data_IF_293671750586
#
_entry.id   IF_293671750586
#
_cell.length_a   1.000
_cell.length_b   1.000
_cell.length_c   1.000
_cell.angle_alpha   90.00
_cell.angle_beta   90.00
_cell.angle_gamma   90.00
#
_symmetry.space_group_name_H-M   'P 1'
#
loop_
_entity.id
_entity.type
_entity.pdbx_description
1 polymer ?
#
# COMPACT_ATOMS: atom_id res chain seq x y z
N UNK A 1 41.79 32.85 12.87
CA UNK A 1 41.83 32.04 11.26
C UNK A 1 41.66 30.50 12.31
N UNK A 2 42.26 30.11 12.90
CA UNK A 2 42.43 28.45 13.58
C UNK A 2 40.96 28.66 14.42
N UNK A 3 40.23 29.36 15.17
CA UNK A 3 38.90 29.31 15.76
C UNK A 3 37.69 29.32 14.45
N UNK A 4 38.09 30.07 13.78
CA UNK A 4 37.03 30.42 12.91
C UNK A 4 36.71 29.29 11.78
N UNK A 5 37.98 28.31 11.58
CA UNK A 5 37.86 26.92 10.87
C UNK A 5 37.24 25.70 11.36
N UNK A 6 37.73 25.94 12.65
CA UNK A 6 37.02 24.91 13.80
C UNK A 6 35.48 25.47 13.76
N UNK A 7 34.84 26.44 13.64
CA UNK A 7 33.66 26.69 13.98
C UNK A 7 33.09 26.77 12.53
N UNK A 8 33.74 26.82 11.39
CA UNK A 8 32.91 26.78 10.15
C UNK A 8 32.82 24.98 10.12
N UNK A 9 34.03 24.04 10.29
CA UNK A 9 34.05 23.26 10.25
C UNK A 9 32.84 22.16 11.22
N UNK A 10 32.20 23.06 12.55
CA UNK A 10 31.11 22.48 13.20
C UNK A 10 30.24 22.40 12.27
N UNK A 11 29.88 23.43 12.55
CA UNK A 11 28.74 24.25 11.52
C UNK A 11 28.56 23.02 9.71
N UNK A 12 29.52 22.81 9.09
CA UNK A 12 28.72 21.77 8.15
C UNK A 12 28.98 20.70 8.54
N UNK A 13 29.09 20.11 10.32
CA UNK A 13 28.84 19.13 10.15
C UNK A 13 27.59 18.75 10.88
N UNK A 14 27.22 19.88 11.45
CA UNK A 14 25.99 20.11 11.69
C UNK A 14 24.79 19.78 10.57
N UNK A 15 24.92 20.56 9.61
CA UNK A 15 24.26 20.55 8.18
C UNK A 15 24.06 19.00 7.67
N UNK A 16 25.33 18.29 8.06
CA UNK A 16 25.22 16.84 7.39
C UNK A 16 24.65 16.19 8.02
N UNK A 17 23.86 16.13 9.64
CA UNK A 17 23.36 14.88 9.92
C UNK A 17 22.17 15.67 9.96
N UNK A 18 21.81 16.63 9.37
CA UNK A 18 20.37 16.73 9.58
C UNK A 18 19.26 16.37 8.32
N UNK A 19 20.50 15.72 7.02
CA UNK A 19 19.82 14.87 5.78
C UNK A 19 19.20 13.13 6.07
N UNK A 20 18.52 12.93 6.74
CA UNK A 20 18.57 12.00 6.70
C UNK A 20 17.18 11.43 7.40
N UNK A 21 16.32 12.86 7.21
CA UNK A 21 14.50 12.21 7.32
C UNK A 21 13.69 12.45 5.83
N UNK A 22 14.05 12.51 5.23
CA UNK A 22 13.61 12.83 3.70
C UNK A 22 13.82 12.39 2.44
N UNK A 23 14.81 10.60 2.78
CA UNK A 23 14.97 10.12 1.39
C UNK A 23 14.05 9.10 1.94
N UNK A 24 12.83 9.18 0.83
CA UNK A 24 11.80 7.60 0.63
C UNK A 24 10.09 8.49 0.25
N UNK A 25 10.95 9.27 -0.95
CA UNK A 25 9.43 9.78 -1.39
C UNK A 25 9.96 9.97 -2.82
N UNK A 26 10.94 8.67 -3.02
CA UNK A 26 10.76 8.49 -5.03
C UNK A 26 9.69 7.46 -5.08
N UNK A 27 8.45 7.58 -5.75
CA UNK A 27 7.81 7.12 -6.14
C UNK A 27 5.90 6.89 -5.36
N UNK A 28 6.08 8.63 -5.97
CA UNK A 28 4.40 8.94 -6.22
C UNK A 28 3.36 7.90 -5.14
N UNK A 29 3.97 7.70 -3.87
CA UNK A 29 2.54 7.20 -3.13
C UNK A 29 2.38 8.02 -2.46
N UNK A 30 0.92 8.68 -2.46
CA UNK A 30 0.56 9.68 -1.70
C UNK A 30 0.19 8.60 -0.26
N UNK A 31 1.21 9.00 0.84
CA UNK A 31 0.96 7.69 1.81
C UNK A 31 -0.51 8.47 2.68
N UNK A 32 -1.48 7.99 2.18
CA UNK A 32 -2.59 7.83 3.10
C UNK A 32 -2.32 6.74 4.23
N UNK A 33 -2.10 7.10 5.66
CA UNK A 33 -2.36 6.07 6.79
C UNK A 33 -1.42 4.96 6.32
N UNK A 34 0.48 4.23 6.25
CA UNK A 34 0.51 3.07 6.56
C UNK A 34 0.48 2.35 5.35
N UNK A 35 0.43 2.61 3.90
CA UNK A 35 0.87 2.41 2.90
C UNK A 35 2.42 2.33 2.90
N UNK A 36 3.22 0.83 2.82
CA UNK A 36 4.48 0.34 2.13
C UNK A 36 4.58 0.63 0.90
N UNK A 37 5.99 0.44 0.81
CA UNK A 37 6.23 0.32 -0.74
C UNK A 37 5.53 -0.71 -1.87
N UNK A 38 4.72 -0.34 -2.66
CA UNK A 38 3.74 -0.91 -3.69
C UNK A 38 5.24 -2.17 -4.47
N UNK A 39 4.68 -3.27 -4.23
CA UNK A 39 6.08 -4.40 -5.13
C UNK A 39 5.26 -4.78 -6.18
N UNK A 40 5.34 -4.66 -7.53
CA UNK A 40 4.45 -5.56 -8.69
C UNK A 40 5.53 -6.74 -9.01
N UNK A 41 4.78 -7.88 -9.11
CA UNK A 41 6.03 -8.96 -9.31
C UNK A 41 4.36 -10.49 -10.02
N UNK A 42 4.84 -10.83 -11.02
CA UNK A 42 4.16 -11.86 -11.61
C UNK A 42 2.91 -11.13 -11.58
N UNK A 43 2.36 -10.27 -12.08
CA UNK A 43 1.33 -9.42 -12.76
C UNK A 43 0.13 -9.23 -11.26
N UNK A 44 1.01 -9.34 -9.91
CA UNK A 44 0.41 -8.62 -9.09
C UNK A 44 1.26 -7.61 -8.35
N UNK A 45 0.41 -6.67 -7.81
CA UNK A 45 0.66 -5.43 -7.09
C UNK A 45 0.43 -5.78 -5.74
N UNK A 46 1.46 -5.88 -4.97
CA UNK A 46 1.30 -5.90 -3.44
C UNK A 46 2.16 -4.74 -2.96
N UNK A 47 1.37 -4.71 -1.66
CA UNK A 47 1.94 -3.64 -0.21
C UNK A 47 1.29 -4.34 0.65
N UNK A 48 1.85 -3.81 1.80
CA UNK A 48 1.66 -3.81 3.29
C UNK A 48 0.74 -3.04 4.25
N UNK A 49 -0.32 -2.68 4.43
CA UNK A 49 -1.19 -1.98 5.12
C UNK A 49 -0.68 -2.09 6.78
N UNK A 50 -0.87 -0.80 7.43
CA UNK A 50 -0.48 -0.28 8.69
C UNK A 50 -2.00 -0.69 9.59
N UNK A 51 -2.62 -1.87 9.17
CA UNK A 51 -3.92 -1.94 9.85
C UNK A 51 -4.33 -3.63 9.70
N UNK A 52 -5.10 -3.62 10.76
CA UNK A 52 -5.75 -5.00 11.41
C UNK A 52 -6.08 -5.98 9.87
N UNK A 53 -6.05 -6.86 9.82
CA UNK A 53 -6.72 -7.65 8.67
C UNK A 53 -8.30 -7.63 8.82
N UNK A 54 -8.75 -7.53 9.88
CA UNK A 54 -9.59 -7.10 9.75
C UNK A 54 -10.47 -6.10 9.25
N UNK A 55 -10.01 -4.75 9.56
CA UNK A 55 -9.72 -3.65 8.64
C UNK A 55 -9.98 -3.47 7.56
N UNK A 56 -8.21 -4.31 7.43
CA UNK A 56 -8.34 -4.16 5.99
C UNK A 56 -9.13 -4.77 4.91
N UNK A 57 -9.84 -5.99 5.16
CA UNK A 57 -11.02 -6.96 5.01
C UNK A 57 -11.86 -6.01 4.39
N UNK A 58 -12.85 -5.69 5.28
CA UNK A 58 -13.67 -4.57 5.61
C UNK A 58 -13.68 -3.46 4.06
N UNK A 59 -12.01 -2.61 4.29
CA UNK A 59 -11.77 -1.75 3.19
C UNK A 59 -12.20 -2.63 1.86
N UNK A 60 -11.40 -3.65 1.80
CA UNK A 60 -11.37 -4.30 0.48
C UNK A 60 -12.89 -4.78 -0.30
N UNK A 61 -13.78 -5.09 0.50
CA UNK A 61 -15.08 -5.65 0.36
C UNK A 61 -16.03 -3.69 -0.03
N UNK A 62 -15.65 -2.75 0.91
CA UNK A 62 -16.10 -1.77 0.36
C UNK A 62 -15.68 -1.56 -0.48
N UNK A 63 -14.26 -1.18 -1.32
CA UNK A 63 -13.79 -0.79 -2.64
C UNK A 63 -14.58 -1.74 -3.52
N UNK A 64 -14.56 -2.90 -3.69
CA UNK A 64 -15.39 -3.71 -4.76
C UNK A 64 -16.78 -3.16 -4.58
N UNK A 65 -17.44 -3.05 -3.52
CA UNK A 65 -19.19 -2.86 -3.92
C UNK A 65 -19.22 -1.50 -4.10
N UNK A 66 -18.48 -0.26 -4.00
CA UNK A 66 -17.94 1.20 -4.42
C UNK A 66 -17.91 1.46 -6.16
N UNK A 67 -16.71 0.60 -6.59
CA UNK A 67 -16.41 -0.16 -7.89
C UNK A 67 -17.77 -0.90 -8.66
N UNK A 68 -18.50 -0.87 -8.08
CA UNK A 68 -19.75 -2.03 -8.62
C UNK A 68 -19.11 -3.19 -9.22
N UNK A 69 -18.73 -4.11 -8.20
CA UNK A 69 -18.06 -5.24 -8.59
C UNK A 69 -19.03 -6.39 -8.77
N UNK A 70 -18.95 -6.74 -9.96
CA UNK A 70 -20.07 -7.97 -9.80
C UNK A 70 -19.63 -9.60 -10.03
N UNK A 71 -20.26 -10.47 -9.93
CA UNK A 71 -19.50 -11.87 -9.82
C UNK A 71 -18.71 -12.15 -8.29
N UNK A 72 -18.95 -11.18 -7.20
CA UNK A 72 -18.44 -11.19 -6.32
C UNK A 72 -18.11 -12.43 -5.44
N UNK A 73 -17.17 -13.07 -5.34
CA UNK A 73 -16.84 -14.37 -4.05
C UNK A 73 -15.86 -14.23 -3.45
N UNK A 74 -16.27 -13.68 -1.97
CA UNK A 74 -14.73 -13.70 -1.22
C UNK A 74 -15.30 -15.09 -0.22
N UNK A 75 -13.63 -15.20 0.11
CA UNK A 75 -13.64 -16.28 0.89
C UNK A 75 -12.74 -15.97 1.74
N UNK A 76 -13.03 -16.78 3.08
CA UNK A 76 -11.88 -15.76 4.01
C UNK A 76 -11.65 -16.74 4.93
N UNK A 77 -10.40 -17.20 5.64
CA UNK A 77 -10.21 -17.74 6.58
C UNK A 77 -9.15 -17.16 7.53
N UNK A 78 -8.57 -18.21 8.51
CA UNK A 78 -8.13 -17.15 9.62
C UNK A 78 -7.22 -16.31 9.44
N UNK A 79 -6.41 -16.54 8.62
CA UNK A 79 -4.98 -15.59 8.29
C UNK A 79 -5.18 -15.33 6.98
N UNK A 80 -6.14 -15.42 6.17
CA UNK A 80 -5.69 -14.93 4.92
C UNK A 80 -7.62 -14.81 4.37
N UNK A 81 -7.46 -14.37 3.35
CA UNK A 81 -8.64 -14.21 2.61
C UNK A 81 -8.70 -13.99 1.27
N UNK A 82 -9.12 -14.68 0.04
CA UNK A 82 -9.53 -13.79 -1.22
C UNK A 82 -10.67 -12.99 -1.61
N UNK A 83 -11.02 -11.96 -2.18
CA UNK A 83 -12.10 -11.39 -3.18
C UNK A 83 -11.95 -11.22 -4.17
N UNK A 84 -12.55 -12.25 -5.32
CA UNK A 84 -12.59 -12.72 -6.56
C UNK A 84 -14.00 -11.97 -7.02
N UNK A 85 -13.57 -10.68 -8.28
CA UNK A 85 -14.58 -9.86 -8.36
C UNK A 85 -14.62 -9.49 -10.48
N UNK A 86 -15.70 -9.40 -10.75
CA UNK A 86 -15.29 -8.36 -11.97
C UNK A 86 -15.71 -6.89 -11.96
N UNK A 87 -14.85 -6.22 -12.50
CA UNK A 87 -14.70 -4.33 -12.09
C UNK A 87 -14.65 -3.95 -13.56
N UNK A 88 -15.34 -3.27 -14.44
CA UNK A 88 -15.53 -2.52 -15.73
C UNK A 88 -14.76 -4.17 -16.81
N UNK A 89 -15.55 -4.76 -16.81
CA UNK A 89 -15.17 -6.18 -17.63
C UNK A 89 -13.89 -6.66 -17.58
N UNK A 90 -13.17 -6.36 -16.17
CA UNK A 90 -11.72 -6.67 -16.00
C UNK A 90 -11.99 -7.91 -14.80
N UNK A 91 -11.62 -9.16 -15.07
CA UNK A 91 -11.35 -9.78 -13.57
C UNK A 91 -10.08 -9.97 -12.42
N UNK A 92 -10.72 -9.32 -11.50
CA UNK A 92 -9.93 -8.48 -10.15
C UNK A 92 -9.94 -9.38 -9.23
N UNK A 93 -8.82 -10.08 -8.52
CA UNK A 93 -8.40 -11.16 -7.50
C UNK A 93 -7.73 -10.34 -6.46
N UNK A 94 -8.03 -9.91 -5.31
CA UNK A 94 -7.43 -9.50 -3.98
C UNK A 94 -7.50 -10.77 -3.16
N UNK A 95 -6.12 -10.38 -2.82
CA UNK A 95 -5.66 -11.83 -1.63
C UNK A 95 -5.56 -10.53 -0.51
N UNK A 96 -6.08 -10.71 0.58
CA UNK A 96 -5.73 -11.01 1.63
C UNK A 96 -4.62 -11.66 2.98
N UNK A 97 -3.74 -10.82 3.28
CA UNK A 97 -2.63 -12.20 4.58
C UNK A 97 -2.41 -11.12 5.22
N UNK A 98 -2.66 -11.75 6.70
CA UNK A 98 -2.03 -11.55 7.88
C UNK A 98 -0.44 -11.63 8.02
N UNK A 99 -0.04 -10.52 8.29
CA UNK A 99 1.24 -10.48 8.89
C UNK A 99 1.84 -10.11 10.27
N UNK A 100 1.32 -9.43 10.78
CA UNK A 100 1.05 -9.00 12.09
C UNK A 100 0.23 -8.75 12.80
N UNK A 101 -0.50 -7.83 14.02
CA UNK A 101 -1.48 -7.36 14.72
C UNK A 101 -2.30 -6.26 14.04
N UNK A 102 -1.00 -5.56 13.41
CA UNK A 102 -1.69 -4.15 12.85
C UNK A 102 -1.09 -4.19 11.71
N UNK A 103 -0.43 -5.69 10.78
CA UNK A 103 0.09 -5.32 9.58
C UNK A 103 -0.55 -6.37 8.70
N UNK A 104 -1.05 -6.33 7.91
CA UNK A 104 -1.93 -6.58 6.66
C UNK A 104 -1.35 -6.49 5.44
N UNK A 105 -1.10 -7.63 4.72
CA UNK A 105 -0.50 -7.47 3.10
C UNK A 105 -1.62 -7.90 2.08
N UNK A 106 -1.88 -6.94 0.96
CA UNK A 106 -2.72 -7.14 -0.05
C UNK A 106 -2.26 -7.07 -1.03
N UNK A 107 -2.69 -8.54 -2.08
CA UNK A 107 -2.01 -8.62 -3.68
C UNK A 107 -3.63 -8.29 -4.43
N UNK A 108 -3.22 -7.36 -5.71
CA UNK A 108 -3.82 -7.31 -6.06
C UNK A 108 -3.30 -7.47 -8.06
N UNK A 109 -4.29 -8.36 -8.42
CA UNK A 109 -4.37 -8.67 -10.14
C UNK A 109 -5.81 -8.29 -10.42
N UNK A 110 -5.23 -7.16 -11.70
CA UNK A 110 -6.26 -7.17 -12.33
C UNK A 110 -6.10 -7.71 -13.77
N UNK A 111 -6.99 -8.23 -14.27
CA UNK A 111 -6.33 -9.16 -15.88
C UNK A 111 -6.26 -10.38 -15.48
N UNK A 112 -6.19 -11.50 -16.70
CA UNK A 112 -4.84 -12.65 -17.18
C UNK A 112 -3.57 -12.34 -16.83
N UNK A 113 -2.92 -11.20 -17.00
CA UNK A 113 -1.70 -10.96 -17.17
C UNK A 113 -1.17 -10.21 -16.00
N UNK A 114 -2.18 -9.65 -15.59
CA UNK A 114 -1.83 -8.20 -14.71
C UNK A 114 -1.53 -6.48 -15.09
N UNK A 115 -2.57 -6.08 -14.46
CA UNK A 115 -2.33 -4.63 -14.72
C UNK A 115 -2.13 -3.62 -13.92
N UNK A 116 -0.66 -3.04 -13.68
CA UNK A 116 -0.18 -2.45 -12.85
C UNK A 116 -1.23 -0.86 -12.10
N UNK A 117 -1.74 -0.62 -13.03
CA UNK A 117 -2.24 0.83 -12.82
C UNK A 117 -3.46 0.51 -12.83
N UNK A 118 -3.77 -0.44 -13.05
CA UNK A 118 -5.80 -0.64 -12.44
C UNK A 118 -5.54 -1.31 -10.86
N UNK A 119 -4.19 -1.87 -11.08
CA UNK A 119 -3.92 -2.78 -9.50
C UNK A 119 -3.48 -1.29 -8.65
N UNK A 120 -2.95 -0.35 -9.01
CA UNK A 120 -2.45 0.99 -8.11
C UNK A 120 -4.07 1.42 -7.79
N UNK A 121 -4.45 1.84 -8.64
CA UNK A 121 -5.87 2.11 -8.29
C UNK A 121 -6.89 2.23 -7.67
N UNK A 122 -6.83 0.37 -7.42
CA UNK A 122 -7.73 -0.71 -6.52
C UNK A 122 -6.93 -0.42 -4.94
N UNK A 123 -5.76 -0.23 -4.90
CA UNK A 123 -4.63 -0.15 -3.63
C UNK A 123 -5.18 1.27 -3.24
N UNK A 124 -5.02 2.42 -4.13
CA UNK A 124 -5.22 3.99 -3.77
C UNK A 124 -6.81 3.81 -3.24
N UNK A 125 -7.65 3.57 -4.28
CA UNK A 125 -9.28 3.42 -2.77
C UNK A 125 -9.42 2.50 -1.87
N UNK A 126 -9.08 1.26 -1.62
CA UNK A 126 -8.08 0.57 -0.12
C UNK A 126 -7.99 1.45 0.68
N UNK A 127 -6.80 1.95 0.24
CA UNK A 127 -6.24 2.98 1.63
C UNK A 127 -7.37 3.95 1.83
N UNK A 128 -7.48 4.74 0.91
CA UNK A 128 -8.40 6.09 1.59
C UNK A 128 -9.81 4.67 2.08
N UNK A 129 -10.12 3.68 2.05
CA UNK A 129 -11.22 3.35 2.48
C UNK A 129 -10.99 2.91 4.05
N UNK A 130 -9.49 2.78 4.20
CA UNK A 130 -9.28 2.41 5.59
C UNK A 130 -8.80 3.13 6.49
N UNK A 131 -8.59 4.79 5.94
CA UNK A 131 -8.79 5.75 6.66
C UNK A 131 -9.84 6.31 6.88
N UNK A 132 -10.94 5.71 6.32
CA UNK A 132 -12.64 6.09 6.58
C UNK A 132 -13.34 5.09 7.15
N UNK A 133 -12.79 3.93 7.67
CA UNK A 133 -13.47 2.72 8.81
C UNK A 133 -12.66 2.98 10.35
#
# INVERSE_FOLDING_TARGET
MRNDLCRLTAVIFVFLLSGCATALVVGGAAVGAGTGTYLYVNGELRTDYAASFDHVWAACERTVAELRGTEVQPTREIARGSINAVINDEKVKINVTYRAKNQTNVAIRVGWLGNKMSSQLLHDKIAANIGKL
#
